data_IF_964320333152
#
_entry.id   IF_964320333152
#
_cell.length_a   1.000
_cell.length_b   1.000
_cell.length_c   1.000
_cell.angle_alpha   90.00
_cell.angle_beta   90.00
_cell.angle_gamma   90.00
#
_symmetry.space_group_name_H-M   'P 1'
#
loop_
_entity.id
_entity.type
_entity.pdbx_description
1 polymer ?
#
# COMPACT_ATOMS: atom_id res chain seq x y z
N UNK A 1 -48.49 -1.49 40.70
CA UNK A 1 -46.99 -2.03 41.47
C UNK A 1 -46.34 -2.36 39.74
N UNK A 2 -47.02 -2.00 38.95
CA UNK A 2 -45.99 -2.66 37.59
C UNK A 2 -45.36 -1.27 36.82
N UNK A 3 -44.95 0.04 37.07
CA UNK A 3 -44.57 0.88 36.89
C UNK A 3 -43.02 0.92 37.07
N UNK A 4 -42.93 0.26 38.33
CA UNK A 4 -41.33 0.68 38.49
C UNK A 4 -40.51 -0.40 38.13
N UNK A 5 -41.26 -1.52 37.71
CA UNK A 5 -40.72 -2.69 36.72
C UNK A 5 -40.03 -2.25 35.03
N UNK A 6 -41.03 -1.62 34.51
CA UNK A 6 -40.68 -0.95 33.61
C UNK A 6 -39.63 0.44 33.32
N UNK A 7 -39.78 0.93 34.51
CA UNK A 7 -38.31 1.70 34.33
C UNK A 7 -37.18 1.20 34.63
N UNK A 8 -37.09 0.28 35.50
CA UNK A 8 -35.84 -0.62 35.72
C UNK A 8 -35.53 -1.30 34.29
N UNK A 9 -36.44 -1.90 33.48
CA UNK A 9 -36.27 -2.47 32.34
C UNK A 9 -35.80 -1.37 31.34
N UNK A 10 -36.17 0.08 31.63
CA UNK A 10 -35.22 0.69 30.39
C UNK A 10 -34.00 1.46 31.19
N UNK A 11 -33.96 1.56 32.08
CA UNK A 11 -31.98 1.57 32.54
C UNK A 11 -31.30 0.54 31.95
N UNK A 12 -31.74 -0.64 32.27
CA UNK A 12 -31.01 -1.51 31.62
C UNK A 12 -30.81 -1.73 30.27
N UNK A 13 -32.14 -1.50 29.76
CA UNK A 13 -31.36 -1.18 28.16
C UNK A 13 -30.78 -0.20 27.58
N UNK A 14 -30.75 1.29 28.65
CA UNK A 14 -30.38 2.15 28.55
C UNK A 14 -28.28 2.02 28.81
N UNK A 15 -28.36 1.12 29.92
CA UNK A 15 -26.88 0.82 30.19
C UNK A 15 -26.16 -0.40 28.92
N UNK A 16 -26.93 -1.09 28.21
CA UNK A 16 -26.12 -1.93 27.58
C UNK A 16 -26.18 -1.23 25.73
N UNK A 17 -26.73 -0.24 25.70
CA UNK A 17 -26.55 0.88 24.65
C UNK A 17 -25.34 1.39 24.90
N UNK A 18 -25.07 1.97 26.04
CA UNK A 18 -23.69 2.61 26.42
C UNK A 18 -22.57 1.85 26.71
N UNK A 19 -22.93 0.66 26.81
CA UNK A 19 -21.61 -0.76 26.59
C UNK A 19 -21.22 -0.80 25.88
N UNK A 20 -22.26 -1.07 24.86
CA UNK A 20 -21.43 -0.88 23.45
C UNK A 20 -21.33 0.00 22.44
N UNK A 21 -21.57 1.36 22.82
CA UNK A 21 -20.92 2.36 22.61
C UNK A 21 -19.18 2.79 23.23
N UNK A 22 -18.87 2.56 24.42
CA UNK A 22 -18.26 1.92 24.80
C UNK A 22 -16.94 1.25 24.61
N UNK A 23 -17.42 0.05 24.07
CA UNK A 23 -16.34 -1.00 23.43
C UNK A 23 -16.27 -0.20 21.96
N UNK A 24 -14.80 0.87 22.13
CA UNK A 24 -14.77 1.59 20.77
C UNK A 24 -14.76 0.85 19.58
N UNK A 25 -15.48 1.27 18.59
CA UNK A 25 -15.48 0.12 17.32
C UNK A 25 -14.54 -0.15 16.86
N UNK A 26 -13.56 -1.13 16.64
CA UNK A 26 -12.74 -1.65 16.36
C UNK A 26 -11.81 -0.49 15.02
N UNK A 27 -11.06 -0.29 15.39
CA UNK A 27 -10.17 0.80 13.98
C UNK A 27 -9.80 -0.32 13.20
N UNK A 28 -10.86 -0.54 12.32
CA UNK A 28 -10.78 -1.51 10.76
C UNK A 28 -10.01 -0.59 9.91
N UNK A 29 -8.91 -1.41 9.15
CA UNK A 29 -8.11 -0.67 7.92
C UNK A 29 -8.92 0.20 7.45
N UNK A 30 -9.26 1.19 6.75
CA UNK A 30 -9.54 1.16 5.70
C UNK A 30 -9.40 0.82 4.35
N UNK A 31 -10.42 0.07 3.98
CA UNK A 31 -10.07 -0.56 2.61
C UNK A 31 -9.55 0.07 1.55
N UNK A 32 -10.03 1.86 1.18
CA UNK A 32 -10.07 2.78 0.48
C UNK A 32 -7.90 2.77 0.37
N UNK A 33 -7.50 2.83 1.63
CA UNK A 33 -6.01 3.19 1.78
C UNK A 33 -5.33 2.10 0.83
N UNK A 34 -5.52 0.89 0.91
CA UNK A 34 -5.38 -0.30 0.69
C UNK A 34 -5.37 -0.28 -0.98
N UNK A 35 -6.54 0.22 -1.40
CA UNK A 35 -6.58 0.24 -3.13
C UNK A 35 -6.02 1.10 -3.64
N UNK A 36 -5.51 2.58 -2.92
CA UNK A 36 -4.69 3.48 -3.63
C UNK A 36 -3.12 3.01 -3.73
N UNK A 37 -2.68 2.38 -2.40
CA UNK A 37 -1.53 2.23 -2.30
C UNK A 37 -1.23 1.40 -3.58
N UNK A 38 -2.19 -0.07 -3.50
CA UNK A 38 -1.97 -1.09 -4.45
C UNK A 38 -2.33 -0.13 -6.45
N UNK A 39 -2.81 0.69 -6.70
CA UNK A 39 -2.61 1.41 -7.65
C UNK A 39 -1.60 2.30 -7.91
N UNK A 40 -1.05 2.87 -6.63
CA UNK A 40 0.15 3.72 -6.69
C UNK A 40 1.53 2.85 -7.04
N UNK A 41 1.58 1.53 -6.47
CA UNK A 41 2.27 0.66 -6.80
C UNK A 41 2.70 0.28 -8.09
N UNK A 42 1.23 0.10 -8.95
CA UNK A 42 1.13 -0.37 -10.04
C UNK A 42 1.75 0.67 -11.20
N UNK A 43 1.21 1.69 -10.66
CA UNK A 43 2.06 2.94 -11.79
C UNK A 43 3.38 3.08 -11.54
N UNK A 44 4.19 2.85 -10.35
CA UNK A 44 5.05 2.83 -9.84
C UNK A 44 6.16 1.74 -10.91
N UNK A 45 5.55 0.32 -10.87
CA UNK A 45 5.78 -1.13 -11.69
C UNK A 45 6.26 -0.67 -13.12
N UNK A 46 5.21 -0.11 -13.67
CA UNK A 46 4.82 0.64 -15.07
C UNK A 46 5.90 1.42 -15.75
N UNK A 47 6.59 2.29 -14.22
CA UNK A 47 7.36 3.61 -14.43
C UNK A 47 8.83 2.70 -14.93
N UNK A 48 9.22 1.89 -13.69
CA UNK A 48 10.51 1.13 -13.76
C UNK A 48 10.58 0.27 -15.37
N UNK A 49 9.29 -0.15 -15.12
CA UNK A 49 9.47 -1.27 -16.75
C UNK A 49 9.57 -0.38 -18.01
N UNK A 50 9.07 0.80 -17.72
CA UNK A 50 9.53 1.89 -19.02
C UNK A 50 10.96 2.08 -18.88
N UNK A 51 11.53 3.12 -17.77
CA UNK A 51 12.87 2.90 -17.38
C UNK A 51 13.72 1.90 -17.85
N UNK A 52 13.42 0.44 -17.14
CA UNK A 52 14.43 -0.53 -18.17
C UNK A 52 14.49 -1.15 -19.64
N UNK A 53 13.28 -0.60 -20.28
CA UNK A 53 13.03 -0.39 -21.89
C UNK A 53 13.98 0.04 -22.49
N UNK A 54 14.14 1.61 -22.01
CA UNK A 54 14.49 2.56 -22.34
C UNK A 54 15.80 2.32 -22.64
N UNK A 55 16.18 1.98 -21.28
CA UNK A 55 17.80 1.86 -21.15
C UNK A 55 18.73 0.40 -21.54
N UNK A 56 17.78 -0.36 -22.07
CA UNK A 56 17.78 -1.73 -22.75
C UNK A 56 17.81 -1.22 -24.30
N UNK A 57 17.25 -0.59 -24.50
CA UNK A 57 17.16 0.28 -26.26
C UNK A 57 18.23 1.44 -26.15
N UNK A 58 18.33 1.95 -25.71
CA UNK A 58 20.04 2.67 -25.90
C UNK A 58 21.19 2.24 -25.95
N UNK A 59 20.80 1.14 -25.13
CA UNK A 59 22.27 0.27 -24.72
C UNK A 59 22.57 -0.77 -26.21
N UNK A 60 21.37 -1.05 -26.75
CA UNK A 60 21.13 -1.59 -28.17
C UNK A 60 21.50 -1.29 -28.98
N UNK A 61 21.28 0.39 -28.99
CA UNK A 61 21.56 1.41 -30.18
C UNK A 61 23.02 1.86 -29.81
N UNK A 62 23.81 1.85 -29.31
CA UNK A 62 25.20 1.81 -29.24
C UNK A 62 25.72 0.77 -29.14
N UNK A 63 25.20 -0.46 -29.15
CA UNK A 63 26.15 -1.98 -29.82
C UNK A 63 25.70 -1.70 -31.09
N UNK A 64 25.02 -1.46 -31.47
CA UNK A 64 24.68 -1.54 -33.26
C UNK A 64 25.30 -0.60 -33.48
N UNK A 65 26.29 0.28 -32.87
CA UNK A 65 26.45 1.48 -33.80
C UNK A 65 25.74 2.71 -34.10
N UNK A 66 24.30 2.80 -34.09
CA UNK A 66 23.52 3.68 -34.13
C UNK A 66 23.38 4.57 -33.22
N UNK A 67 24.20 4.90 -32.13
CA UNK A 67 24.19 6.06 -31.45
C UNK A 67 25.92 6.06 -30.34
N UNK A 68 26.32 6.75 -29.97
CA UNK A 68 27.93 6.92 -29.99
C UNK A 68 27.60 7.43 -28.33
N UNK A 69 26.53 7.73 -28.22
CA UNK A 69 26.08 8.03 -26.46
C UNK A 69 25.95 6.94 -25.53
N UNK A 70 27.36 6.18 -25.30
CA UNK A 70 27.31 4.89 -24.46
C UNK A 70 27.33 5.60 -22.77
N UNK A 71 27.45 6.95 -22.67
CA UNK A 71 27.66 7.15 -21.52
C UNK A 71 25.95 7.45 -21.02
N UNK A 72 25.35 8.31 -21.81
CA UNK A 72 23.68 7.92 -21.64
C UNK A 72 23.05 6.89 -21.46
N UNK A 73 23.81 6.14 -22.24
CA UNK A 73 23.42 4.49 -22.11
C UNK A 73 23.03 3.47 -20.69
N UNK A 74 24.28 3.93 -20.34
CA UNK A 74 25.17 3.37 -19.07
C UNK A 74 24.63 4.15 -17.94
N UNK A 75 24.25 5.08 -17.80
CA UNK A 75 23.41 5.88 -16.84
C UNK A 75 22.00 6.08 -16.76
N UNK A 76 21.36 5.53 -17.99
CA UNK A 76 20.10 5.07 -17.99
C UNK A 76 19.79 3.41 -17.54
N UNK A 77 20.73 2.95 -17.46
CA UNK A 77 20.95 1.40 -17.06
C UNK A 77 20.91 1.35 -15.04
N UNK A 78 22.18 2.49 -14.91
CA UNK A 78 22.29 2.08 -13.08
C UNK A 78 21.27 2.80 -13.12
N UNK A 79 20.18 3.64 -13.71
CA UNK A 79 19.03 4.51 -12.91
C UNK A 79 18.08 3.69 -13.21
N UNK A 80 18.08 2.82 -14.35
CA UNK A 80 16.72 1.81 -13.66
C UNK A 80 16.86 0.76 -12.70
N UNK A 81 18.15 0.63 -13.08
CA UNK A 81 18.52 -0.38 -12.02
C UNK A 81 18.42 0.26 -10.28
N UNK A 82 18.90 0.89 -10.01
CA UNK A 82 18.40 1.85 -8.79
C UNK A 82 16.90 1.63 -8.56
N UNK A 83 16.14 2.40 -9.49
CA UNK A 83 15.06 2.37 -9.68
C UNK A 83 14.08 0.93 -9.30
N UNK A 84 14.47 0.10 -9.98
CA UNK A 84 14.04 -1.23 -9.73
C UNK A 84 14.38 -2.08 -8.29
N UNK A 85 15.76 -1.89 -7.67
CA UNK A 85 15.87 -2.13 -6.59
C UNK A 85 15.33 -1.62 -5.44
N UNK A 86 15.18 0.33 -5.44
CA UNK A 86 14.07 0.93 -4.52
C UNK A 86 12.40 -0.04 -4.78
N UNK A 87 11.88 -0.16 -6.03
CA UNK A 87 10.55 -0.75 -5.99
C UNK A 87 10.64 -2.25 -5.03
N UNK A 88 11.75 -2.68 -5.63
CA UNK A 88 11.74 -4.03 -4.65
C UNK A 88 11.81 -4.06 -2.91
N UNK A 89 12.94 -2.72 -2.47
CA UNK A 89 12.30 -2.73 -0.87
C UNK A 89 10.72 -2.11 -0.61
N UNK A 90 9.93 -1.53 -1.66
CA UNK A 90 8.79 -0.90 -1.06
C UNK A 90 7.74 -2.25 -1.24
N UNK A 91 7.82 -3.04 -2.65
CA UNK A 91 7.19 -4.30 -2.07
C UNK A 91 6.93 -5.09 -1.13
N UNK A 92 8.73 -5.17 -0.40
CA UNK A 92 8.70 -5.98 0.37
C UNK A 92 8.61 -5.31 1.50
N UNK A 93 8.62 -3.96 1.93
CA UNK A 93 7.99 -2.77 2.74
C UNK A 93 6.34 -3.35 2.65
N UNK A 94 5.31 -3.51 2.09
CA UNK A 94 3.89 -3.00 1.99
C UNK A 94 3.72 -4.84 2.09
N UNK A 95 4.26 -6.00 1.70
CA UNK A 95 3.76 -7.27 2.17
C UNK A 95 4.17 -7.47 4.02
N UNK A 96 5.00 -6.57 4.45
CA UNK A 96 5.63 -6.80 5.74
C UNK A 96 4.21 -5.90 6.47
N UNK A 97 3.81 -4.73 6.20
CA UNK A 97 3.10 -3.81 6.48
C UNK A 97 1.74 -4.42 6.64
N UNK A 98 1.56 -5.55 5.44
CA UNK A 98 0.07 -5.82 5.76
C UNK A 98 -0.49 -6.88 5.62
N UNK A 99 1.17 -7.54 6.53
CA UNK A 99 0.62 -8.76 7.19
C UNK A 99 1.09 -8.47 8.74
N UNK A 100 1.81 -7.17 8.81
CA UNK A 100 1.43 -6.72 10.18
C UNK A 100 -0.23 -6.00 10.85
N UNK A 101 -0.63 -5.89 9.98
CA UNK A 101 -2.04 -5.08 10.12
C UNK A 101 -2.75 -6.52 10.14
N UNK A 102 -2.36 -7.68 9.57
CA UNK A 102 -3.86 -8.68 9.59
C UNK A 102 -3.38 -9.25 11.17
N UNK A 103 -2.29 -9.35 11.65
CA UNK A 103 -1.89 -9.92 12.49
C UNK A 103 -1.93 -8.78 14.20
N UNK A 104 -2.38 -7.87 13.89
CA UNK A 104 -2.94 -7.13 14.97
C UNK A 104 -3.92 -7.91 15.59
N UNK A 105 -3.99 -8.14 16.49
CA UNK A 105 -5.25 -7.98 17.79
C UNK A 105 -5.99 -7.28 17.54
N UNK A 106 -7.11 -7.32 17.39
CA UNK A 106 -8.47 -6.51 17.73
C UNK A 106 -8.59 -6.35 19.29
#
# INVERSE_FOLDING_TARGET
MSSITQVQQDLLGRMQQLAGAAEGQPIRPSSMAANAISGSFEAALRSVDAEQRQASAAMAAVDSGKSDDLVGAMIDSQKASVSFSALLQVRNKLTTAFDDVMRMPL
#
